data_IF_119735082007
#
_entry.id   IF_119735082007
#
_cell.length_a   1.000
_cell.length_b   1.000
_cell.length_c   1.000
_cell.angle_alpha   90.00
_cell.angle_beta   90.00
_cell.angle_gamma   90.00
#
_symmetry.space_group_name_H-M   'P 1'
#
loop_
_entity.id
_entity.type
_entity.pdbx_description
1 polymer ?
#
# COMPACT_ATOMS: atom_id res chain seq x y z
N UNK A 1 -12.52 -1.28 -9.84
CA UNK A 1 -12.29 0.16 -9.26
C UNK A 1 -11.10 0.51 -9.95
N UNK A 2 -11.13 0.84 -11.29
CA UNK A 2 -9.88 1.05 -12.43
C UNK A 2 -10.25 2.11 -12.01
N UNK A 3 -9.13 3.46 -11.27
CA UNK A 3 -9.64 4.66 -10.38
C UNK A 3 -7.89 5.58 -10.46
N UNK A 4 -7.55 6.66 -10.78
CA UNK A 4 -6.58 7.71 -10.53
C UNK A 4 -6.98 8.74 -9.81
N UNK A 5 -6.12 8.78 -8.65
CA UNK A 5 -6.08 9.67 -7.63
C UNK A 5 -4.88 11.01 -7.57
N UNK A 6 -4.99 12.13 -7.31
CA UNK A 6 -3.61 13.22 -7.10
C UNK A 6 -4.59 13.84 -6.18
N UNK A 7 -3.17 14.60 -5.36
CA UNK A 7 -3.28 15.68 -4.27
C UNK A 7 -3.48 17.33 -4.61
N UNK A 8 -3.91 17.75 -4.05
CA UNK A 8 -3.57 19.27 -4.54
C UNK A 8 -2.65 19.80 -3.39
N UNK A 9 -2.17 21.41 -3.49
CA UNK A 9 -1.25 22.18 -3.17
C UNK A 9 -1.95 22.07 -1.64
N UNK A 10 -3.20 22.41 -1.65
CA UNK A 10 -3.84 22.47 0.48
C UNK A 10 -3.82 20.44 0.53
N UNK A 11 -3.20 19.45 0.22
CA UNK A 11 -3.41 18.52 0.85
C UNK A 11 -4.45 17.72 0.53
N UNK A 12 -5.39 18.61 -0.30
CA UNK A 12 -6.78 17.77 -0.60
C UNK A 12 -6.68 16.55 -2.01
N UNK A 13 -7.16 15.24 -1.21
CA UNK A 13 -7.21 14.78 -1.94
C UNK A 13 -8.17 13.93 -3.23
N UNK A 14 -8.19 14.20 -4.56
CA UNK A 14 -9.19 13.94 -5.46
C UNK A 14 -9.12 12.53 -6.47
N UNK A 15 -10.14 12.09 -6.46
CA UNK A 15 -10.61 10.57 -6.64
C UNK A 15 -11.27 10.44 -7.33
N UNK A 16 -11.27 10.10 -9.06
CA UNK A 16 -11.89 9.76 -9.75
C UNK A 16 -11.61 8.48 -11.09
N UNK A 17 -12.32 8.22 -12.27
CA UNK A 17 -12.22 7.09 -13.04
C UNK A 17 -13.09 6.12 -12.58
N UNK A 18 -13.39 4.47 -12.94
CA UNK A 18 -14.16 3.60 -12.64
C UNK A 18 -14.61 2.78 -11.83
N UNK A 19 -15.59 3.64 -10.91
CA UNK A 19 -16.34 3.52 -9.30
C UNK A 19 -16.57 1.90 -9.58
N UNK A 20 -15.76 0.43 -8.64
CA UNK A 20 -16.35 -0.49 -8.48
C UNK A 20 -17.20 -0.27 -7.23
N UNK A 21 -18.79 -0.32 -7.80
CA UNK A 21 -20.26 -0.87 -7.52
C UNK A 21 -20.94 -0.06 -6.45
N UNK A 22 -21.46 0.94 -6.93
CA UNK A 22 -22.54 1.45 -6.26
C UNK A 22 -23.03 1.70 -4.79
N UNK A 23 -21.95 1.69 -4.07
CA UNK A 23 -22.27 1.76 -2.43
C UNK A 23 -21.35 3.20 -1.56
N UNK A 24 -20.77 4.13 -2.84
CA UNK A 24 -20.19 5.09 -2.28
C UNK A 24 -21.24 6.00 -2.86
N UNK A 25 -22.22 6.87 -1.80
CA UNK A 25 -23.99 7.52 -1.41
C UNK A 25 -23.36 9.28 -2.50
N UNK A 26 -22.76 8.84 -3.54
CA UNK A 26 -22.55 10.02 -4.56
C UNK A 26 -23.79 10.09 -5.93
N UNK A 27 -25.01 10.46 -5.20
CA UNK A 27 -25.66 10.71 -6.24
C UNK A 27 -25.23 10.93 -7.53
N UNK A 28 -25.82 10.34 -8.61
CA UNK A 28 -25.51 10.25 -10.14
C UNK A 28 -24.64 9.50 -10.83
N UNK A 29 -24.68 9.35 -12.06
CA UNK A 29 -24.12 8.59 -13.02
C UNK A 29 -23.10 9.56 -14.00
N UNK A 30 -23.59 11.16 -13.17
CA UNK A 30 -22.49 12.15 -14.03
C UNK A 30 -21.62 12.52 -13.25
N UNK A 31 -20.16 12.12 -13.63
CA UNK A 31 -19.30 12.72 -12.73
C UNK A 31 -17.93 11.53 -12.57
N UNK A 32 -18.12 10.73 -12.30
CA UNK A 32 -17.47 9.69 -12.63
C UNK A 32 -16.11 10.10 -13.19
N UNK A 33 -16.06 10.68 -14.19
CA UNK A 33 -14.76 11.14 -15.07
C UNK A 33 -14.15 12.96 -14.42
N UNK A 34 -14.39 12.79 -13.23
CA UNK A 34 -13.89 14.25 -12.43
C UNK A 34 -13.33 14.06 -11.29
N UNK A 35 -12.64 14.85 -11.08
CA UNK A 35 -12.15 14.98 -9.77
C UNK A 35 -12.88 15.14 -8.42
N UNK A 36 -13.02 14.47 -7.70
CA UNK A 36 -13.84 14.10 -6.69
C UNK A 36 -12.88 14.23 -5.51
N UNK A 37 -13.08 15.07 -4.62
CA UNK A 37 -12.77 15.32 -3.18
C UNK A 37 -13.07 14.48 -2.26
N UNK A 38 -12.42 14.12 -1.29
CA UNK A 38 -12.53 12.77 -0.07
C UNK A 38 -12.25 14.00 1.11
N UNK A 39 -13.32 14.06 1.45
CA UNK A 39 -12.85 14.96 2.86
C UNK A 39 -12.48 14.58 4.47
N UNK A 40 -12.80 13.05 3.92
CA UNK A 40 -12.78 12.73 5.51
C UNK A 40 -10.96 12.02 6.09
N UNK A 41 -10.03 12.51 4.82
CA UNK A 41 -8.76 13.09 5.44
C UNK A 41 -8.37 14.02 5.70
N UNK A 42 -7.00 13.81 6.98
CA UNK A 42 -6.20 14.61 6.69
C UNK A 42 -5.03 15.24 5.67
N UNK A 43 -4.39 16.23 6.33
CA UNK A 43 -3.07 16.81 4.90
C UNK A 43 -3.25 15.68 4.20
N UNK A 44 -3.10 15.38 3.05
CA UNK A 44 -2.20 14.53 2.42
C UNK A 44 -1.10 14.60 1.53
N UNK A 45 -0.45 14.05 2.05
CA UNK A 45 1.45 14.15 1.94
C UNK A 45 1.85 12.99 0.17
N UNK A 46 0.99 11.44 0.12
CA UNK A 46 1.40 10.92 -0.78
C UNK A 46 -0.05 9.68 -1.12
N UNK A 47 -0.14 9.13 -2.38
CA UNK A 47 -0.76 8.59 -2.71
C UNK A 47 -0.14 7.45 -3.65
N UNK A 48 -0.73 6.12 -3.64
CA UNK A 48 -0.72 5.42 -4.30
C UNK A 48 -2.28 4.71 -4.38
N UNK A 49 -2.57 4.34 -5.98
CA UNK A 49 -3.52 3.46 -6.30
C UNK A 49 -3.16 1.55 -6.87
N UNK A 50 -3.61 0.79 -6.15
CA UNK A 50 -3.25 -0.36 -6.28
C UNK A 50 -4.76 -0.47 -7.51
N UNK A 51 -4.91 -2.02 -8.05
CA UNK A 51 -5.78 -2.40 -8.48
C UNK A 51 -6.86 -2.36 -8.64
N UNK A 52 -7.49 -2.15 -7.45
CA UNK A 52 -8.91 -2.04 -6.78
C UNK A 52 -9.19 -1.24 -5.79
N UNK A 53 -7.58 -0.77 -5.39
CA UNK A 53 -7.63 0.24 -3.97
C UNK A 53 -6.29 1.01 -4.01
N UNK A 54 -6.65 2.08 -3.14
CA UNK A 54 -5.96 3.13 -2.49
C UNK A 54 -5.25 3.19 -1.33
N UNK A 55 -4.14 3.92 -1.59
CA UNK A 55 -3.17 4.29 0.03
C UNK A 55 -2.98 5.33 -0.40
N UNK A 56 -2.81 5.85 0.91
CA UNK A 56 -2.78 7.46 1.11
C UNK A 56 -1.56 7.31 2.11
N UNK A 57 -0.53 8.67 2.36
CA UNK A 57 0.38 9.01 3.58
C UNK A 57 -0.26 10.46 3.46
N UNK A 58 -0.43 10.63 5.07
CA UNK A 58 -1.13 11.86 5.19
C UNK A 58 0.40 12.63 6.09
N UNK A 59 0.60 13.62 6.57
CA UNK A 59 1.68 14.91 7.01
C UNK A 59 1.77 14.53 8.54
N UNK A 60 0.59 13.68 9.00
CA UNK A 60 0.65 12.76 10.54
C UNK A 60 1.58 11.52 10.46
N UNK A 61 2.36 11.07 8.75
CA UNK A 61 2.52 10.07 8.91
C UNK A 61 1.84 9.29 8.69
N UNK A 62 0.58 8.59 9.02
CA UNK A 62 -0.33 7.57 9.00
C UNK A 62 -0.45 7.49 7.85
N UNK A 63 -0.90 5.98 7.63
CA UNK A 63 -1.31 5.31 6.51
C UNK A 63 -2.76 5.20 6.06
N UNK A 64 -3.43 5.22 5.46
CA UNK A 64 -5.29 5.07 5.17
C UNK A 64 -4.91 4.60 3.66
N UNK A 65 -6.04 3.51 3.59
CA UNK A 65 -6.53 2.86 2.94
C UNK A 65 -7.56 2.54 2.79
N UNK A 66 -8.47 2.08 1.40
CA UNK A 66 -9.82 1.56 1.10
C UNK A 66 -9.73 0.80 -0.38
N UNK A 67 -11.37 0.64 -0.81
CA UNK A 67 -11.03 -0.27 -2.32
C UNK A 67 -11.27 -2.06 -1.66
N UNK A 68 -11.01 -2.40 -2.89
CA UNK A 68 -11.25 -4.33 -2.55
C UNK A 68 -9.91 -4.54 -1.87
N UNK A 69 -10.40 -5.44 -0.98
CA UNK A 69 -9.56 -6.68 -0.16
C UNK A 69 -9.01 -7.64 -0.19
N UNK A 70 -10.05 -8.53 -1.14
CA UNK A 70 -9.62 -10.00 -1.50
C UNK A 70 -8.43 -10.98 -0.86
N UNK A 71 -7.22 -9.90 -1.07
CA UNK A 71 -6.31 -10.44 -0.04
C UNK A 71 -5.65 -10.05 0.52
N UNK A 72 -6.51 -9.15 1.64
CA UNK A 72 -5.87 -8.11 2.71
C UNK A 72 -5.01 -7.10 1.78
N UNK A 73 -4.78 -6.81 0.69
CA UNK A 73 -4.37 -5.68 0.53
C UNK A 73 -4.53 -4.44 1.21
N UNK A 74 -5.87 -3.75 1.67
CA UNK A 74 -5.32 -2.93 2.45
C UNK A 74 -4.82 -3.00 3.57
N UNK A 75 -4.01 -4.25 3.96
CA UNK A 75 -3.69 -4.07 5.08
C UNK A 75 -4.10 -4.29 6.64
N UNK A 76 -5.55 -4.53 6.82
CA UNK A 76 -6.16 -4.04 8.10
C UNK A 76 -6.31 -5.81 8.79
N UNK A 77 -5.44 -6.15 8.59
CA UNK A 77 -5.87 -7.47 9.21
C UNK A 77 -7.17 -8.48 8.73
N UNK A 78 -7.81 -8.54 8.11
CA UNK A 78 -9.16 -8.75 7.22
C UNK A 78 -8.78 -8.76 5.60
N UNK A 79 -10.14 -9.37 5.02
CA UNK A 79 -10.27 -9.62 4.06
C UNK A 79 -11.13 -8.79 3.18
N UNK A 80 -12.14 -8.20 4.26
CA UNK A 80 -13.26 -6.84 3.71
C UNK A 80 -13.08 -6.26 2.96
N UNK A 81 -13.82 -5.60 1.76
CA UNK A 81 -13.30 -4.54 1.44
C UNK A 81 -14.35 -3.00 2.03
N UNK A 82 -13.52 -2.34 2.35
CA UNK A 82 -13.95 -1.12 2.62
C UNK A 82 -14.00 0.50 1.94
N UNK A 83 -15.30 1.06 1.92
CA UNK A 83 -15.50 1.71 1.04
C UNK A 83 -14.74 2.97 0.67
N UNK A 84 -14.59 3.32 2.22
CA UNK A 84 -13.99 4.92 2.63
C UNK A 84 -12.82 4.62 3.26
N UNK A 85 -11.98 6.12 3.20
CA UNK A 85 -10.58 5.59 3.52
C UNK A 85 -10.52 5.39 5.40
N UNK A 86 -9.30 4.26 5.86
CA UNK A 86 -9.55 3.70 6.97
C UNK A 86 -7.85 3.91 7.32
N UNK A 87 -7.70 3.90 8.58
CA UNK A 87 -6.35 4.13 8.84
C UNK A 87 -5.80 2.84 9.10
N UNK A 88 -4.44 2.48 8.78
CA UNK A 88 -3.72 0.75 8.97
C UNK A 88 -2.76 0.78 10.65
N UNK A 89 -4.02 0.22 11.44
CA UNK A 89 -3.43 0.14 12.45
C UNK A 89 -2.82 -1.45 12.66
N UNK A 90 -1.11 -1.07 12.76
CA UNK A 90 -0.34 -2.42 12.65
C UNK A 90 0.43 -2.71 13.92
N UNK A 91 0.45 -3.76 14.71
CA UNK A 91 1.68 -4.13 15.58
C UNK A 91 2.77 -3.91 15.02
N UNK A 92 3.54 -3.80 14.04
CA UNK A 92 4.45 -4.29 13.26
C UNK A 92 4.88 -2.86 12.76
N UNK A 93 3.82 -2.41 11.68
CA UNK A 93 4.38 -1.16 10.99
C UNK A 93 3.36 -0.23 12.04
N UNK A 94 4.74 1.40 11.86
CA UNK A 94 4.38 2.74 12.90
C UNK A 94 4.80 3.87 12.31
N UNK A 95 3.98 4.26 12.44
CA UNK A 95 4.68 5.88 11.61
C UNK A 95 5.72 6.34 12.42
N UNK A 96 6.37 7.38 11.94
CA UNK A 96 5.76 7.72 10.18
C UNK A 96 6.43 6.58 9.11
N UNK A 97 5.21 6.88 8.16
CA UNK A 97 5.45 6.20 6.74
C UNK A 97 5.88 7.21 5.98
N UNK A 98 6.79 6.91 5.04
CA UNK A 98 7.47 8.16 4.34
C UNK A 98 7.15 7.59 2.84
N UNK A 99 7.29 6.43 2.03
CA UNK A 99 6.76 6.28 0.74
C UNK A 99 5.48 5.26 0.88
N UNK A 100 4.56 5.35 -0.03
CA UNK A 100 3.60 4.08 -0.35
C UNK A 100 3.74 3.50 -1.78
N UNK A 101 3.69 2.67 -2.34
CA UNK A 101 3.54 2.12 -3.51
C UNK A 101 2.40 0.86 -3.57
N UNK A 102 1.44 0.81 -4.55
CA UNK A 102 0.80 -0.43 -4.38
C UNK A 102 0.88 -0.80 -6.27
N UNK A 103 0.87 -2.39 -6.15
CA UNK A 103 0.70 -3.09 -7.40
C UNK A 103 -0.88 -3.76 -7.69
N UNK A 104 -0.98 -4.46 -8.52
CA UNK A 104 -2.59 -5.04 -8.28
C UNK A 104 -3.12 -5.50 -7.53
N UNK A 105 -2.69 -6.23 -6.47
CA UNK A 105 -3.44 -6.97 -5.41
C UNK A 105 -2.39 -6.61 -3.76
N UNK A 106 -1.37 -5.99 -4.01
CA UNK A 106 -0.25 -5.49 -2.98
C UNK A 106 0.08 -4.17 -2.90
N UNK A 107 0.08 -4.58 -1.65
CA UNK A 107 0.74 -2.46 -1.03
C UNK A 107 2.16 -2.98 -0.51
N UNK A 108 2.95 -1.71 -1.03
CA UNK A 108 4.36 -1.88 -0.19
C UNK A 108 4.44 -0.59 0.50
N UNK A 109 5.43 -0.12 1.29
CA UNK A 109 5.45 1.04 2.10
C UNK A 109 6.96 0.69 2.96
N UNK A 110 7.28 2.24 2.82
CA UNK A 110 8.54 2.47 3.57
C UNK A 110 8.48 2.95 4.93
N UNK A 111 8.87 2.38 5.93
CA UNK A 111 8.63 3.35 7.11
C UNK A 111 9.70 3.22 8.14
N UNK A 112 10.47 4.67 8.92
CA UNK A 112 11.18 4.22 10.07
C UNK A 112 10.61 4.28 11.79
N UNK A 113 10.51 3.28 12.91
CA UNK A 113 12.23 2.64 13.05
C UNK A 113 11.76 1.67 13.73
N UNK A 114 12.04 0.50 14.01
CA UNK A 114 11.74 -0.74 14.77
C UNK A 114 12.28 -0.71 16.39
N UNK A 115 11.83 0.25 17.17
CA UNK A 115 11.87 -0.22 18.71
C UNK A 115 11.15 -1.38 19.02
N UNK A 116 12.30 -2.65 19.33
CA UNK A 116 12.17 -3.74 19.73
C UNK A 116 13.50 -4.09 19.88
N UNK A 117 14.75 -3.60 21.41
CA UNK A 117 15.85 -4.40 21.74
C UNK A 117 16.92 -4.24 21.07
N UNK A 118 17.59 -3.08 21.21
CA UNK A 118 19.11 -2.95 20.47
C UNK A 118 19.27 -4.27 19.65
N UNK A 119 19.14 -3.16 18.75
CA UNK A 119 20.22 -2.59 17.47
C UNK A 119 19.45 -2.00 16.26
N UNK A 120 20.54 -0.67 16.02
CA UNK A 120 19.32 -0.28 15.68
C UNK A 120 19.39 -0.59 14.02
N UNK A 121 17.30 -0.33 13.60
CA UNK A 121 17.50 -0.33 12.39
C UNK A 121 17.09 0.80 12.05
N UNK A 122 17.78 0.67 10.35
CA UNK A 122 17.82 2.31 9.86
C UNK A 122 16.38 2.77 9.64
N UNK A 123 16.37 4.06 10.13
CA UNK A 123 14.86 4.79 9.03
C UNK A 123 14.97 4.26 7.89
N UNK A 124 13.94 3.95 7.10
CA UNK A 124 13.45 2.90 5.76
C UNK A 124 13.94 1.52 5.61
N UNK A 125 12.66 0.70 6.42
CA UNK A 125 12.14 -0.51 6.16
C UNK A 125 10.74 -0.73 5.63
N UNK A 126 11.38 -1.80 4.63
CA UNK A 126 10.45 -1.71 3.57
C UNK A 126 9.11 -2.72 4.63
N UNK A 127 7.77 -2.54 4.50
CA UNK A 127 6.39 -3.37 4.94
C UNK A 127 5.93 -3.80 3.27
N UNK A 128 5.66 -4.95 3.04
CA UNK A 128 4.93 -5.00 2.01
C UNK A 128 3.72 -6.33 2.74
N UNK A 129 2.17 -6.11 2.04
CA UNK A 129 1.09 -7.42 2.36
C UNK A 129 0.27 -7.60 1.12
N UNK A 130 -0.50 -8.19 0.78
CA UNK A 130 -1.58 -8.40 0.18
C UNK A 130 -1.21 -10.26 -0.52
N UNK A 131 -1.42 -9.96 -2.03
CA UNK A 131 -1.31 -10.97 -2.68
C UNK A 131 0.02 -11.43 -2.95
N UNK A 132 0.61 -12.65 -2.21
CA UNK A 132 1.64 -13.25 -2.20
C UNK A 132 2.02 -14.26 -3.17
N UNK A 133 1.04 -15.20 -3.67
CA UNK A 133 1.00 -15.95 -5.27
C UNK A 133 0.29 -17.23 -4.57
N UNK A 134 0.02 -17.34 -3.43
CA UNK A 134 -0.58 -18.30 -2.86
C UNK A 134 -2.41 -19.05 -3.94
N UNK A 135 -3.09 -18.50 -4.05
CA UNK A 135 -3.96 -18.65 -5.10
C UNK A 135 -3.75 -18.42 -6.97
N UNK A 136 -2.44 -18.18 -7.59
CA UNK A 136 -2.31 -18.57 -8.67
C UNK A 136 -2.64 -18.26 -9.80
N UNK A 137 -2.26 -17.07 -10.30
CA UNK A 137 -3.14 -16.05 -11.03
C UNK A 137 -2.80 -16.68 -12.56
N UNK A 138 -1.44 -17.11 -13.25
CA UNK A 138 -0.71 -17.55 -13.91
C UNK A 138 -0.07 -18.95 -14.29
N UNK A 139 -0.55 -19.87 -13.78
CA UNK A 139 -0.06 -21.16 -13.66
C UNK A 139 0.35 -21.99 -14.86
N UNK A 140 0.86 -21.30 -15.63
CA UNK A 140 1.70 -21.56 -16.97
C UNK A 140 2.99 -22.33 -16.57
N UNK A 141 3.25 -23.87 -16.74
CA UNK A 141 4.27 -24.27 -16.88
C UNK A 141 5.29 -24.32 -15.64
N UNK A 142 4.42 -24.67 -14.02
CA UNK A 142 5.29 -24.46 -13.18
C UNK A 142 5.88 -23.50 -12.37
N UNK A 143 5.41 -22.57 -13.05
CA UNK A 143 6.21 -20.67 -12.67
C UNK A 143 5.34 -20.39 -11.33
N UNK A 144 5.55 -20.04 -10.50
CA UNK A 144 4.67 -18.76 -9.54
C UNK A 144 4.80 -18.00 -10.13
N UNK A 145 3.73 -17.30 -10.29
CA UNK A 145 3.32 -15.71 -10.95
C UNK A 145 3.00 -15.12 -9.19
N UNK A 146 4.15 -15.52 -7.86
CA UNK A 146 3.79 -15.53 -6.82
C UNK A 146 5.20 -14.96 -6.35
N UNK A 147 5.43 -13.85 -4.79
CA UNK A 147 6.73 -13.82 -4.37
C UNK A 147 6.89 -12.04 -4.55
N UNK A 148 5.73 -11.70 -4.63
CA UNK A 148 5.94 -10.10 -5.08
C UNK A 148 6.03 -9.32 -3.79
N UNK A 149 6.21 -10.52 -3.14
CA UNK A 149 6.29 -9.45 -1.34
C UNK A 149 7.68 -9.54 -0.48
N UNK A 150 7.98 -10.75 -1.52
CA UNK A 150 9.38 -10.32 -1.09
C UNK A 150 10.02 -11.07 0.40
N UNK A 151 8.82 -12.22 0.81
CA UNK A 151 9.56 -13.01 2.25
C UNK A 151 9.90 -14.28 1.85
N UNK A 152 10.42 -14.34 0.78
CA UNK A 152 10.80 -15.75 -0.01
C UNK A 152 9.81 -17.18 0.29
N UNK A 153 8.39 -16.90 0.07
CA UNK A 153 7.38 -17.64 -0.04
C UNK A 153 6.34 -16.90 -0.98
N UNK A 154 5.31 -17.50 -1.21
CA UNK A 154 3.95 -17.48 -1.65
C UNK A 154 2.66 -17.04 -1.30
N UNK A 155 2.86 -16.35 -0.15
CA UNK A 155 2.06 -17.26 1.02
C UNK A 155 1.58 -14.84 0.93
N UNK A 156 -0.18 -15.27 1.65
CA UNK A 156 -0.76 -13.81 1.22
C UNK A 156 -1.20 -13.46 2.61
N UNK A 157 -0.25 -12.32 2.55
CA UNK A 157 -0.21 -11.33 4.24
C UNK A 157 -1.41 -10.40 4.15
N UNK A 158 -2.14 -10.43 5.55
CA UNK A 158 -2.90 -9.66 5.43
C UNK A 158 -3.07 -8.13 6.71
N UNK A 159 -1.88 -8.11 7.14
CA UNK A 159 -1.41 -7.22 7.70
C UNK A 159 -0.30 -6.52 7.01
N UNK A 160 0.81 -5.32 7.21
CA UNK A 160 1.98 -5.05 6.89
C UNK A 160 3.27 -6.02 7.57
N UNK A 161 3.99 -6.70 6.67
CA UNK A 161 4.93 -7.23 7.39
C UNK A 161 6.43 -7.06 6.44
N UNK A 162 7.16 -6.70 7.64
CA UNK A 162 8.72 -6.28 7.64
C UNK A 162 9.23 -7.29 6.41
N UNK A 163 9.80 -6.67 5.59
CA UNK A 163 11.02 -7.51 4.22
C UNK A 163 12.17 -7.56 4.66
N UNK A 164 13.13 -8.51 5.32
CA UNK A 164 14.24 -8.84 5.77
C UNK A 164 15.22 -8.46 4.84
N UNK A 165 15.85 -7.16 4.51
CA UNK A 165 16.68 -6.13 3.58
C UNK A 165 17.87 -6.80 3.27
N UNK A 166 18.58 -7.25 4.40
CA UNK A 166 19.80 -7.37 5.29
C UNK A 166 20.51 -6.26 6.36
N UNK A 167 21.45 -6.34 6.62
CA UNK A 167 22.17 -5.52 7.59
C UNK A 167 22.73 -4.14 6.47
N UNK A 168 22.75 -2.91 7.22
CA UNK A 168 23.33 -1.64 6.79
C UNK A 168 22.80 -1.42 5.54
N UNK A 169 21.57 -1.30 5.23
CA UNK A 169 21.07 -0.72 4.21
C UNK A 169 19.47 0.36 4.54
N UNK A 170 19.39 1.07 4.09
CA UNK A 170 17.94 1.86 4.02
C UNK A 170 17.55 2.17 2.38
N UNK A 171 15.62 2.12 2.82
CA UNK A 171 15.42 1.95 1.41
C UNK A 171 15.12 3.60 1.23
N UNK A 172 15.15 4.01 0.06
CA UNK A 172 14.66 5.48 -0.04
C UNK A 172 13.80 5.37 -1.25
N UNK A 173 13.27 4.37 -2.32
CA UNK A 173 12.59 4.07 -2.93
C UNK A 173 11.74 2.79 -2.80
N UNK A 174 10.14 2.67 -2.71
CA UNK A 174 10.12 1.43 -3.04
C UNK A 174 8.82 1.42 -4.14
N UNK A 175 8.55 0.49 -5.27
CA UNK A 175 7.46 0.54 -6.61
C UNK A 175 7.12 -0.32 -6.74
N UNK A 176 5.57 -0.52 -6.91
CA UNK A 176 5.23 -2.24 -7.05
C UNK A 176 4.65 -2.00 -8.51
N UNK A 177 5.22 -2.77 -9.28
CA UNK A 177 4.11 -3.57 -10.64
C UNK A 177 3.19 -4.26 -10.36
N UNK A 178 2.61 -4.70 -11.64
CA UNK A 178 1.39 -5.25 -11.56
C UNK A 178 1.44 -6.65 -10.59
N UNK A 179 2.71 -7.55 -10.62
CA UNK A 179 3.28 -8.77 -9.88
C UNK A 179 4.62 -8.46 -9.62
N UNK A 180 5.02 -7.65 -8.82
CA UNK A 180 6.53 -7.17 -8.88
C UNK A 180 6.62 -6.69 -7.77
N UNK A 181 7.56 -6.02 -7.22
CA UNK A 181 8.02 -4.92 -6.27
C UNK A 181 9.46 -5.04 -6.62
N UNK A 182 9.75 -3.48 -6.19
CA UNK A 182 11.46 -2.81 -6.65
C UNK A 182 11.82 -2.18 -5.68
N UNK A 183 12.89 -2.13 -5.30
CA UNK A 183 13.02 -1.06 -4.00
C UNK A 183 14.60 -0.36 -4.71
N UNK A 184 15.26 0.82 -4.03
CA UNK A 184 16.32 1.89 -4.28
C UNK A 184 16.78 1.43 -2.76
N UNK A 185 17.71 1.01 -2.59
CA UNK A 185 18.64 1.16 -1.28
C UNK A 185 19.88 1.74 -1.27
N UNK A 186 19.89 2.47 -0.25
CA UNK A 186 21.33 3.12 0.31
C UNK A 186 21.72 2.66 1.29
N UNK A 187 23.73 1.83 0.71
CA UNK A 187 24.17 1.00 1.86
C UNK A 187 24.45 2.53 2.88
N UNK A 188 24.47 2.44 3.76
CA UNK A 188 24.62 2.98 5.30
C UNK A 188 26.28 2.08 5.75
N UNK A 189 27.48 3.18 5.36
CA UNK A 189 28.68 2.87 5.68
C UNK A 189 28.72 3.78 7.62
N UNK A 190 30.03 3.34 8.24
CA UNK A 190 29.80 3.38 9.46
C UNK A 190 30.11 4.71 10.06
#
# INVERSE_FOLDING_TARGET
MMHTACISEEGILFVFGEVANNKLGFGGAKGISMPSAVQELPFSEDVACGGYHTSVITSGGDLYTWGSNENGCLGLGCTNAVPTPEVVKSSLLKPPISKVSCGWKHSAVIAGKILFFSNIYSSGNVFTWGWGGANGTFFEEGLSSGGQLGHGDDVDYFEPMIINTGSRVKALHVSCGFNHTGGIFEYMEL
#
